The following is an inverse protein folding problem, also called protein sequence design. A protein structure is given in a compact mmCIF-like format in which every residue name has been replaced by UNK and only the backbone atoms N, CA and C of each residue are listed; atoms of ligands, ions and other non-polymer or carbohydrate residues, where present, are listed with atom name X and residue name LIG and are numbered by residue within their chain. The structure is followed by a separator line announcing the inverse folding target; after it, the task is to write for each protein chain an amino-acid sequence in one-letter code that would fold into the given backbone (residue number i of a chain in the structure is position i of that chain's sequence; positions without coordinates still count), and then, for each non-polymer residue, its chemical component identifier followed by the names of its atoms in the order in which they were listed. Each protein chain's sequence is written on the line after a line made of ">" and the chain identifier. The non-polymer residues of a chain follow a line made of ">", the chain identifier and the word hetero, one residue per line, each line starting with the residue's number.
data_IF_575345453066
#
_entry.id   IF_575345453066
#
_cell.length_a   1.000
_cell.length_b   1.000
_cell.length_c   1.000
_cell.angle_alpha   90.00
_cell.angle_beta   90.00
_cell.angle_gamma   90.00
#
_symmetry.space_group_name_H-M   'P 1'
#
loop_
_entity.id
_entity.type
_entity.pdbx_description
1 polymer ?
#
# COMPACT_ATOMS: atom_id res chain seq x y z
N UNK A 1 5.57 27.95 -3.30
CA UNK A 1 4.84 26.99 -2.93
C UNK A 1 5.36 25.88 -1.91
N UNK A 2 5.22 26.24 -0.86
CA UNK A 2 5.46 25.15 0.50
C UNK A 2 5.28 23.66 -0.32
N UNK A 3 5.80 22.98 -0.70
CA UNK A 3 5.79 21.36 -0.25
C UNK A 3 5.35 21.14 0.48
N UNK A 4 3.69 21.68 1.05
CA UNK A 4 3.33 20.42 1.44
C UNK A 4 3.82 18.94 1.72
N UNK A 5 4.07 18.31 2.92
CA UNK A 5 4.91 16.67 3.11
C UNK A 5 3.39 16.35 2.78
N UNK A 6 3.53 15.55 1.60
CA UNK A 6 2.32 14.72 1.02
C UNK A 6 2.78 13.66 1.55
N UNK A 7 1.50 12.83 1.97
CA UNK A 7 1.04 11.73 2.80
C UNK A 7 1.41 10.41 1.71
N UNK A 8 2.38 9.60 2.28
CA UNK A 8 2.72 8.34 1.52
C UNK A 8 2.18 7.73 2.42
N UNK A 9 2.16 6.12 1.81
CA UNK A 9 2.23 5.80 0.29
C UNK A 9 0.97 6.43 -0.13
N UNK A 10 1.75 6.86 -1.50
CA UNK A 10 0.30 7.12 -2.42
C UNK A 10 1.01 6.87 -3.78
N UNK A 11 0.18 6.71 -5.08
CA UNK A 11 0.45 6.89 -6.43
C UNK A 11 1.04 7.31 -6.84
N UNK A 12 1.92 7.29 -8.15
CA UNK A 12 2.90 7.95 -9.16
C UNK A 12 2.97 7.93 -10.41
N UNK A 13 2.94 8.52 -11.12
CA UNK A 13 3.44 8.07 -12.42
C UNK A 13 4.89 8.03 -13.12
N UNK A 14 5.58 7.47 -14.10
CA UNK A 14 6.73 7.82 -14.10
C UNK A 14 6.75 9.17 -14.92
N UNK A 15 7.58 10.19 -15.18
CA UNK A 15 7.49 11.18 -16.41
C UNK A 15 9.23 11.59 -17.03
N UNK A 16 8.85 12.09 -17.49
CA UNK A 16 10.39 12.81 -17.94
C UNK A 16 11.29 11.43 -18.59
N UNK A 17 11.02 10.62 -18.93
CA UNK A 17 12.12 8.91 -19.32
C UNK A 17 11.77 9.30 -20.70
N UNK A 18 12.60 9.22 -21.41
CA UNK A 18 12.39 9.09 -22.63
C UNK A 18 11.95 7.65 -23.63
N UNK A 19 11.13 7.61 -24.48
CA UNK A 19 10.28 6.50 -24.87
C UNK A 19 10.96 5.15 -24.94
N UNK A 20 11.90 5.33 -25.80
CA UNK A 20 13.12 4.46 -25.87
C UNK A 20 13.93 4.00 -24.41
N UNK A 21 13.63 4.62 -23.37
CA UNK A 21 14.15 3.99 -21.91
C UNK A 21 13.24 3.41 -20.96
N UNK A 22 14.04 3.31 -19.64
CA UNK A 22 13.35 2.67 -19.10
C UNK A 22 14.01 3.29 -17.53
N UNK A 23 12.68 3.88 -16.35
CA UNK A 23 13.36 3.94 -15.08
C UNK A 23 13.95 3.30 -14.18
N UNK A 24 15.25 3.32 -14.10
CA UNK A 24 16.11 2.13 -12.61
C UNK A 24 15.48 1.84 -11.87
N UNK A 25 14.97 0.81 -10.81
CA UNK A 25 14.79 0.42 -10.00
C UNK A 25 16.20 -0.02 -9.26
N UNK A 26 16.50 0.93 -7.90
CA UNK A 26 18.24 0.49 -7.68
C UNK A 26 17.89 -0.28 -6.18
N UNK A 27 18.85 -0.70 -5.59
CA UNK A 27 19.04 -1.26 -4.50
C UNK A 27 19.09 -0.11 -3.17
N UNK A 28 19.78 1.06 -3.49
CA UNK A 28 20.10 1.69 -2.44
C UNK A 28 19.90 3.47 -2.79
N UNK A 29 19.48 4.23 -2.22
CA UNK A 29 19.03 5.70 -3.06
C UNK A 29 20.40 6.71 -3.60
N UNK A 30 21.22 5.99 -4.57
CA UNK A 30 21.74 6.16 -5.03
C UNK A 30 22.18 5.67 -6.33
N UNK A 31 23.16 6.80 -7.59
CA UNK A 31 22.99 6.51 -9.03
C UNK A 31 23.61 5.21 -9.62
N UNK A 32 24.60 5.31 -8.51
CA UNK A 32 25.61 3.89 -9.30
C UNK A 32 25.12 2.53 -8.20
N UNK A 33 23.79 2.40 -7.54
CA UNK A 33 23.65 1.14 -6.91
C UNK A 33 23.35 0.18 -7.92
N UNK A 34 23.28 -1.10 -7.16
CA UNK A 34 22.85 -2.18 -7.99
C UNK A 34 21.23 -2.05 -8.74
N UNK A 35 21.00 -2.16 -10.04
CA UNK A 35 19.97 -2.27 -10.68
C UNK A 35 19.28 -3.63 -10.03
N UNK A 36 18.06 -3.55 -9.78
CA UNK A 36 17.32 -4.80 -9.67
C UNK A 36 16.42 -4.77 -10.57
N UNK A 37 15.96 -4.10 -11.38
CA UNK A 37 14.72 -4.02 -11.85
C UNK A 37 14.24 -2.40 -12.94
N UNK A 38 13.36 -2.16 -13.82
CA UNK A 38 12.94 -0.93 -14.36
C UNK A 38 11.42 -0.71 -14.31
N UNK A 39 11.36 0.49 -14.79
CA UNK A 39 9.73 0.64 -14.88
C UNK A 39 9.65 1.12 -16.73
N UNK A 40 8.65 0.84 -16.78
CA UNK A 40 8.32 1.68 -18.23
C UNK A 40 8.67 3.37 -17.99
N UNK A 41 8.81 3.67 -18.95
CA UNK A 41 8.83 5.12 -19.62
C UNK A 41 7.46 6.29 -18.83
N UNK A 42 6.36 5.30 -18.78
CA UNK A 42 5.03 5.98 -18.80
C UNK A 42 4.31 4.65 -17.90
N UNK A 43 5.06 4.41 -17.11
CA UNK A 43 4.71 3.61 -15.93
C UNK A 43 3.53 4.24 -15.26
N UNK A 44 2.29 3.97 -14.84
CA UNK A 44 1.19 4.16 -14.25
C UNK A 44 1.17 3.73 -13.00
N UNK A 45 0.39 4.38 -11.61
CA UNK A 45 0.39 3.49 -10.43
C UNK A 45 1.58 3.13 -9.56
N UNK A 46 2.29 3.41 -9.54
CA UNK A 46 3.93 3.51 -8.97
C UNK A 46 3.47 3.77 -7.71
N UNK A 47 3.08 2.42 -6.54
CA UNK A 47 3.24 2.64 -5.18
C UNK A 47 4.97 3.17 -4.69
N UNK A 48 4.57 4.64 -4.45
CA UNK A 48 5.54 5.08 -3.87
C UNK A 48 5.54 4.48 -2.47
N UNK A 49 6.21 4.38 -1.51
CA UNK A 49 5.75 3.54 -0.45
C UNK A 49 6.61 5.27 1.15
N UNK A 50 7.81 5.37 0.68
CA UNK A 50 8.43 6.57 1.45
C UNK A 50 9.26 7.25 0.10
N UNK A 51 9.87 8.29 0.95
CA UNK A 51 11.62 9.05 0.75
C UNK A 51 12.59 8.96 1.19
N UNK A 52 13.75 9.14 0.85
CA UNK A 52 14.57 9.59 1.12
C UNK A 52 15.15 10.12 1.68
N UNK A 53 15.57 10.83 2.94
CA UNK A 53 16.04 11.85 3.55
C UNK A 53 16.18 13.02 2.75
N UNK A 54 16.76 12.68 2.03
CA UNK A 54 17.46 13.72 1.25
C UNK A 54 16.06 14.45 -0.11
N UNK A 55 14.67 13.59 0.11
CA UNK A 55 14.33 13.18 -1.18
C UNK A 55 14.43 13.50 -2.54
N UNK A 56 15.35 12.92 -2.59
CA UNK A 56 15.36 12.67 -4.22
C UNK A 56 15.35 11.17 -4.77
N UNK A 57 14.91 10.27 -4.34
CA UNK A 57 14.60 8.97 -4.26
C UNK A 57 12.87 8.45 -3.72
N UNK A 58 12.45 7.78 -4.32
CA UNK A 58 11.20 7.07 -3.83
C UNK A 58 11.47 5.69 -2.96
N UNK A 59 10.87 5.14 -2.75
CA UNK A 59 10.90 3.82 -2.72
C UNK A 59 9.66 3.61 -2.86
N UNK A 60 9.87 2.12 -3.57
CA UNK A 60 8.81 1.71 -3.77
C UNK A 60 8.98 -0.02 -4.08
N UNK A 61 7.92 -1.05 -4.66
CA UNK A 61 8.05 -2.61 -4.41
C UNK A 61 9.13 -2.77 -5.70
N UNK A 62 10.00 -4.20 -5.53
CA UNK A 62 10.59 -4.24 -6.43
C UNK A 62 10.88 -5.83 -6.18
N UNK A 63 10.38 -6.47 -6.60
CA UNK A 63 10.31 -8.45 -6.68
C UNK A 63 9.55 -8.73 -5.36
N UNK A 64 10.46 -9.39 -4.36
CA UNK A 64 9.79 -9.72 -3.17
C UNK A 64 10.34 -8.48 -2.21
N UNK A 65 10.95 -7.61 -2.53
CA UNK A 65 11.47 -6.75 -1.73
C UNK A 65 11.00 -5.66 -2.14
N UNK A 66 12.35 -4.38 -1.67
CA UNK A 66 11.91 -2.92 -1.39
C UNK A 66 12.92 -2.08 -2.87
N UNK A 67 12.79 -1.50 -3.53
CA UNK A 67 14.17 -0.47 -3.84
C UNK A 67 13.91 1.02 -4.47
N UNK A 68 14.58 1.48 -4.65
CA UNK A 68 14.62 3.18 -4.97
C UNK A 68 14.78 3.49 -6.50
N UNK A 69 13.79 4.23 -6.68
CA UNK A 69 14.15 5.30 -7.86
C UNK A 69 13.58 6.60 -8.13
N UNK A 70 14.42 7.34 -8.76
CA UNK A 70 14.58 8.90 -8.46
C UNK A 70 13.44 9.46 -8.75
N UNK A 71 13.12 10.29 -7.86
CA UNK A 71 11.79 10.85 -7.44
C UNK A 71 11.76 11.89 -8.19
N UNK A 72 12.62 12.45 -9.07
CA UNK A 72 12.66 13.69 -9.76
C UNK A 72 11.65 12.91 -12.02
N UNK A 73 11.67 12.02 -11.81
CA UNK A 73 11.04 11.30 -12.66
C UNK A 73 9.72 10.40 -12.46
N UNK A 74 9.22 10.87 -11.26
CA UNK A 74 7.70 10.50 -10.72
C UNK A 74 7.12 12.04 -10.63
N UNK A 75 5.65 11.56 -10.61
CA UNK A 75 4.73 13.09 -10.67
C UNK A 75 3.32 12.10 -9.76
N UNK A 76 3.38 12.57 -8.46
CA UNK A 76 1.94 12.20 -7.83
C UNK A 76 1.13 12.33 -8.72
N UNK A 77 -0.15 11.17 -8.13
CA UNK A 77 -1.14 11.61 -8.88
C UNK A 77 -1.51 12.37 -7.97
N UNK A 78 -2.80 13.36 -8.46
CA UNK A 78 -4.36 14.15 -7.57
C UNK A 78 -4.93 13.29 -6.94
N UNK A 79 -5.43 14.01 -5.78
CA UNK A 79 -6.87 13.20 -4.92
C UNK A 79 -6.44 12.36 -4.14
N UNK A 80 -5.63 12.30 -3.67
CA UNK A 80 -4.97 11.60 -2.72
C UNK A 80 -4.27 12.00 -1.40
N UNK A 81 -4.72 12.93 -0.66
CA UNK A 81 -4.31 13.70 0.39
C UNK A 81 -4.78 13.44 1.54
N UNK A 82 -6.50 13.39 1.66
CA UNK A 82 -7.41 12.92 2.48
C UNK A 82 -8.25 11.90 2.85
N UNK A 83 -7.66 10.75 1.77
CA UNK A 83 -8.51 9.80 2.15
C UNK A 83 -7.61 8.41 2.23
N UNK A 84 -7.90 6.96 2.08
CA UNK A 84 -6.93 5.99 2.23
C UNK A 84 -7.07 6.09 0.56
N UNK A 85 -5.91 5.67 0.67
CA UNK A 85 -5.81 5.38 -1.19
C UNK A 85 -6.71 4.38 -2.01
N UNK A 86 -7.11 4.17 -2.93
CA UNK A 86 -7.84 2.98 -3.67
C UNK A 86 -6.89 2.30 -3.74
N UNK A 87 -7.08 0.53 -3.99
CA UNK A 87 -6.21 -0.69 -4.41
C UNK A 87 -5.42 -0.86 -2.89
N UNK A 88 -6.02 -1.89 -1.84
CA UNK A 88 -5.05 -2.10 -1.15
C UNK A 88 -4.89 -3.20 -0.76
N UNK A 89 -3.95 -4.13 -0.58
CA UNK A 89 -3.46 -5.37 -0.34
C UNK A 89 -3.05 -5.58 0.90
N UNK A 90 -3.50 -6.25 2.04
CA UNK A 90 -3.17 -6.48 3.27
C UNK A 90 -2.68 -8.00 3.41
N UNK A 91 -1.87 -8.23 4.34
CA UNK A 91 -1.50 -9.30 4.71
C UNK A 91 -1.00 -9.51 6.12
N UNK A 92 -0.95 -10.82 6.60
CA UNK A 92 -0.29 -11.10 7.74
C UNK A 92 0.42 -12.64 7.80
N UNK A 93 1.43 -12.57 8.72
CA UNK A 93 2.28 -13.99 8.60
C UNK A 93 2.08 -15.04 9.51
N UNK A 94 2.03 -14.79 10.31
CA UNK A 94 0.92 -15.50 11.41
C UNK A 94 -0.41 -15.09 12.53
N UNK A 95 -1.22 -15.60 12.37
CA UNK A 95 -1.66 -16.81 10.85
C UNK A 95 -1.89 -15.93 9.39
N UNK A 96 -1.38 -17.07 8.67
CA UNK A 96 -1.65 -16.31 7.01
C UNK A 96 -2.81 -15.95 6.78
N UNK A 97 -2.71 -14.76 5.99
CA UNK A 97 -4.10 -14.44 5.85
C UNK A 97 -3.98 -13.18 5.37
N UNK A 98 -4.98 -12.56 4.08
CA UNK A 98 -4.95 -11.71 3.06
C UNK A 98 -6.45 -10.97 3.35
N UNK A 99 -6.32 -9.50 2.95
CA UNK A 99 -7.41 -8.79 2.37
C UNK A 99 -6.72 -7.91 1.57
N UNK A 100 -7.96 -7.92 0.24
CA UNK A 100 -7.93 -7.07 -0.99
C UNK A 100 -9.06 -6.68 -1.18
N UNK A 101 -8.86 -5.06 -0.91
CA UNK A 101 -10.07 -4.02 -1.02
C UNK A 101 -10.15 -3.04 -2.10
N UNK A 102 -10.42 -2.77 -2.78
CA UNK A 102 -10.98 -2.40 -3.95
C UNK A 102 -11.69 -1.13 -3.45
N UNK A 103 -12.15 -0.29 -4.36
CA UNK A 103 -13.62 0.51 -4.30
C UNK A 103 -14.97 0.71 -3.35
N UNK A 104 -15.34 -0.72 -3.88
CA UNK A 104 -16.49 -1.00 -3.19
C UNK A 104 -16.28 -2.48 -2.89
N UNK A 105 -15.33 -3.12 -3.15
CA UNK A 105 -15.19 -4.88 -2.87
C UNK A 105 -14.23 -4.76 -2.09
N UNK A 106 -14.34 -5.93 -1.08
CA UNK A 106 -13.15 -6.60 -0.49
C UNK A 106 -13.06 -7.84 -0.39
N UNK A 107 -12.19 -8.98 -0.53
CA UNK A 107 -12.11 -10.46 -0.45
C UNK A 107 -10.85 -10.29 0.88
N UNK A 108 -11.49 -11.41 1.56
CA UNK A 108 -10.33 -11.85 2.92
C UNK A 108 -10.18 -13.54 2.33
N UNK A 109 -9.28 -13.71 2.81
CA UNK A 109 -8.67 -15.34 2.60
C UNK A 109 -7.71 -15.71 3.59
N UNK A 110 -7.64 -16.96 3.92
CA UNK A 110 -7.42 -18.00 4.78
C UNK A 110 -6.74 -18.73 3.92
N UNK A 111 -5.90 -19.28 4.23
CA UNK A 111 -4.69 -20.48 3.29
C UNK A 111 -5.52 -21.65 3.12
N UNK A 112 -5.99 -22.12 4.10
CA UNK A 112 -7.74 -23.17 3.96
C UNK A 112 -8.74 -23.25 3.95
N UNK A 113 -9.20 -22.15 3.47
CA UNK A 113 -10.33 -22.02 3.59
C UNK A 113 -10.68 -21.24 2.02
N UNK A 114 -12.11 -20.97 1.42
CA UNK A 114 -12.48 -20.53 0.58
C UNK A 114 -12.58 -19.13 0.74
N UNK A 115 -11.90 -17.93 -0.27
CA UNK A 115 -12.31 -16.68 0.08
C UNK A 115 -13.87 -15.93 0.27
N UNK A 116 -13.49 -15.21 0.90
CA UNK A 116 -14.97 -14.82 1.61
C UNK A 116 -14.87 -13.21 0.86
N UNK A 117 -16.24 -13.04 -0.03
CA UNK A 117 -15.98 -11.43 -0.51
C UNK A 117 -17.51 -10.92 0.27
N UNK A 118 -16.64 -9.86 0.84
CA UNK A 118 -17.15 -8.46 1.07
C UNK A 118 -17.43 -7.17 0.59
N UNK A 119 -18.29 -6.24 0.95
CA UNK A 119 -18.43 -4.96 0.07
C UNK A 119 -17.93 -4.15 1.14
N UNK A 120 -17.52 -3.04 0.71
CA UNK A 120 -16.78 -1.69 1.37
C UNK A 120 -18.16 -0.71 1.67
N UNK A 121 -18.40 -1.28 2.86
CA UNK A 121 -19.65 -0.49 3.30
C UNK A 121 -19.42 1.17 3.89
N UNK A 122 -18.67 1.46 4.62
CA UNK A 122 -18.10 2.84 4.57
C UNK A 122 -16.53 2.56 5.08
N UNK A 123 -16.23 3.79 4.49
CA UNK A 123 -14.78 4.52 4.63
C UNK A 123 -14.41 5.96 5.41
N UNK A 124 -13.88 5.85 6.49
CA UNK A 124 -14.05 6.65 7.45
C UNK A 124 -12.39 7.26 7.99
N UNK A 125 -11.98 8.38 7.67
CA UNK A 125 -10.65 9.06 8.23
C UNK A 125 -11.14 9.34 9.40
N UNK A 126 -10.22 9.17 10.83
CA UNK A 126 -10.24 9.60 11.69
C UNK A 126 -9.89 10.74 12.40
N UNK A 127 -10.70 11.14 13.21
CA UNK A 127 -11.72 12.43 13.14
C UNK A 127 -10.01 13.44 14.11
N UNK A 128 -9.48 14.68 13.46
CA UNK A 128 -8.15 15.02 13.92
C UNK A 128 -6.81 14.56 13.64
N UNK A 129 -6.82 12.94 13.35
CA UNK A 129 -5.46 12.67 12.62
C UNK A 129 -5.97 11.84 11.58
N UNK A 130 -4.53 12.81 10.80
CA UNK A 130 -4.21 12.18 9.71
C UNK A 130 -3.36 11.11 9.44
N UNK A 131 -3.81 9.98 8.22
CA UNK A 131 -3.43 8.47 7.89
C UNK A 131 -3.76 7.44 8.92
N UNK A 132 -4.88 7.94 9.53
CA UNK A 132 -5.80 7.09 10.17
C UNK A 132 -7.17 6.48 9.41
N UNK A 133 -7.51 4.97 9.02
CA UNK A 133 -8.69 5.15 8.46
C UNK A 133 -9.54 3.86 9.25
N UNK A 134 -10.76 4.11 9.53
CA UNK A 134 -11.26 2.92 9.86
C UNK A 134 -12.31 1.96 8.17
N UNK A 135 -12.41 1.38 8.25
CA UNK A 135 -13.30 0.42 6.76
C UNK A 135 -13.92 -0.89 7.55
N UNK A 136 -15.48 -0.33 7.30
CA UNK A 136 -16.38 -1.01 7.45
C UNK A 136 -16.90 -2.12 6.16
N UNK A 137 -16.66 -3.42 6.55
CA UNK A 137 -16.86 -4.29 5.73
C UNK A 137 -18.19 -5.19 5.80
N UNK A 138 -18.64 -5.68 4.87
CA UNK A 138 -20.13 -5.77 4.71
C UNK A 138 -20.41 -7.44 4.13
N UNK A 139 -20.34 -8.46 4.31
CA UNK A 139 -20.52 -9.82 3.80
C UNK A 139 -22.28 -10.07 4.65
N UNK A 140 -22.75 -11.65 3.81
CA UNK A 140 -23.92 -12.27 3.85
C UNK A 140 -24.19 -12.73 5.63
N UNK A 141 -22.73 -13.54 5.89
CA UNK A 141 -22.88 -14.21 7.02
C UNK A 141 -21.96 -13.45 8.09
N UNK A 142 -21.14 -12.82 7.31
CA UNK A 142 -19.90 -12.61 8.01
C UNK A 142 -19.44 -11.07 7.62
N UNK A 143 -19.03 -10.07 8.92
CA UNK A 143 -18.57 -8.79 8.47
C UNK A 143 -16.97 -8.90 8.66
N UNK A 144 -16.45 -7.77 8.65
CA UNK A 144 -15.21 -7.64 8.97
C UNK A 144 -14.83 -5.67 9.45
N UNK A 145 -14.52 -5.13 10.53
CA UNK A 145 -13.82 -4.26 10.23
C UNK A 145 -12.11 -3.41 10.27
N UNK A 146 -11.77 -2.77 9.58
CA UNK A 146 -10.59 -2.77 9.53
C UNK A 146 -9.76 -1.05 9.99
N UNK A 147 -8.83 -1.51 11.22
CA UNK A 147 -8.16 -0.08 11.23
C UNK A 147 -6.90 0.35 10.27
N UNK A 148 -6.62 1.15 9.44
CA UNK A 148 -5.47 1.32 8.60
C UNK A 148 -4.98 2.59 8.82
N UNK A 149 -3.49 2.31 9.53
CA UNK A 149 -2.75 3.20 9.65
C UNK A 149 -1.40 3.52 8.28
N UNK A 150 -0.65 4.69 8.41
CA UNK A 150 0.21 4.93 7.56
C UNK A 150 1.26 5.19 8.53
N UNK A 151 2.16 3.72 8.20
CA UNK A 151 3.24 3.55 9.02
C UNK A 151 4.13 2.80 8.68
N UNK A 152 5.55 2.85 8.87
CA UNK A 152 6.50 1.98 8.35
C UNK A 152 6.14 0.47 9.16
N UNK A 153 5.84 -0.36 8.19
CA UNK A 153 5.55 -2.28 8.47
C UNK A 153 6.53 -2.98 7.60
N UNK A 154 6.67 -4.00 8.63
CA UNK A 154 7.33 -5.35 8.19
C UNK A 154 6.93 -6.81 8.54
N UNK A 155 6.60 -7.52 7.95
CA UNK A 155 6.05 -9.03 7.96
C UNK A 155 6.97 -9.75 8.63
N UNK A 156 8.19 -9.45 9.32
CA UNK A 156 8.75 -9.99 9.74
C UNK A 156 9.65 -11.54 8.66
N UNK A 157 9.47 -11.81 7.59
CA UNK A 157 9.88 -12.41 6.89
C UNK A 157 10.31 -12.26 5.69
N UNK A 158 9.74 -11.03 5.56
CA UNK A 158 10.52 -10.62 3.48
C UNK A 158 11.12 -9.30 4.18
N UNK A 159 12.20 -9.16 2.67
CA UNK A 159 12.68 -7.42 2.92
C UNK A 159 12.07 -6.47 2.44
N UNK A 160 10.51 -6.62 1.98
CA UNK A 160 9.61 -5.82 1.51
C UNK A 160 9.15 -4.84 2.72
N UNK A 161 9.56 -3.43 2.22
CA UNK A 161 8.72 -2.50 3.51
C UNK A 161 7.37 -1.96 2.87
N UNK A 162 6.46 -2.30 3.80
CA UNK A 162 5.07 -1.47 3.75
C UNK A 162 5.15 -0.39 4.35
N UNK A 163 4.38 0.78 3.92
CA UNK A 163 3.56 2.06 4.89
C UNK A 163 2.24 2.59 5.30
N UNK A 164 1.60 1.14 5.07
CA UNK A 164 0.63 0.83 5.90
C UNK A 164 0.43 -0.71 6.93
N UNK A 165 -0.08 -0.41 8.36
CA UNK A 165 -0.10 -1.28 8.87
C UNK A 165 -1.34 -1.59 9.26
N UNK A 166 -2.50 -2.72 9.59
CA UNK A 166 -3.83 -2.89 9.94
C UNK A 166 -4.00 -4.08 11.37
N UNK A 167 -5.09 -3.24 11.69
CA UNK A 167 -5.65 -4.36 12.82
C UNK A 167 -7.09 -4.99 11.79
N UNK A 168 -7.26 -5.91 11.65
CA UNK A 168 -8.61 -6.47 11.62
C UNK A 168 -9.24 -7.59 12.16
N UNK A 169 -10.51 -7.04 12.57
CA UNK A 169 -11.31 -7.63 13.37
C UNK A 169 -12.72 -8.45 12.24
N UNK A 170 -12.44 -9.72 12.37
CA UNK A 170 -13.33 -10.35 11.55
C UNK A 170 -14.15 -11.37 12.13
N UNK A 171 -15.53 -11.12 12.19
CA UNK A 171 -15.83 -11.92 12.71
C UNK A 171 -18.18 -11.62 12.41
N UNK A 172 -18.77 -12.85 12.75
CA UNK A 172 -20.12 -13.07 12.48
C UNK A 172 -20.85 -13.06 14.30
N UNK A 173 -21.53 -13.03 14.24
CA UNK A 173 -23.03 -13.53 15.41
C UNK A 173 -21.92 -14.48 16.48
N UNK A 174 -21.46 -15.29 15.67
CA UNK A 174 -21.12 -16.44 16.23
C UNK A 174 -19.50 -16.70 17.10
N UNK A 175 -18.73 -16.11 16.09
CA UNK A 175 -17.19 -15.85 16.42
C UNK A 175 -16.62 -14.73 15.88
N UNK A 176 -15.30 -14.34 16.79
CA UNK A 176 -14.57 -13.10 16.18
C UNK A 176 -13.16 -13.57 16.13
N UNK A 177 -12.71 -13.14 15.18
CA UNK A 177 -10.97 -13.30 15.20
C UNK A 177 -10.54 -11.92 14.92
N UNK A 178 -9.15 -11.94 15.65
CA UNK A 178 -8.32 -10.42 15.51
C UNK A 178 -6.95 -10.69 15.03
N UNK A 179 -6.72 -10.24 13.45
CA UNK A 179 -5.67 -10.39 12.91
C UNK A 179 -4.91 -8.64 12.85
N UNK A 180 -3.45 -9.00 13.07
CA UNK A 180 -2.56 -7.60 12.63
C UNK A 180 -1.59 -8.05 11.42
N UNK A 181 -1.35 -6.90 10.08
CA UNK A 181 -0.65 -7.34 9.46
C UNK A 181 -0.13 -5.97 8.91
N UNK A 182 0.19 -6.00 7.59
CA UNK A 182 0.84 -4.87 6.73
C UNK A 182 0.14 -5.02 5.36
N UNK A 183 0.45 -3.06 5.08
CA UNK A 183 -0.97 -3.07 3.72
C UNK A 183 0.22 -2.40 2.63
N UNK A 184 -0.03 -2.75 1.40
CA UNK A 184 0.34 -2.17 0.63
C UNK A 184 -0.30 -1.68 -0.29
N UNK A 185 -0.16 -0.50 -1.35
CA UNK A 185 -1.03 -0.13 -2.20
C UNK A 185 -1.03 -1.29 -3.97
N UNK A 186 -1.88 -1.26 -4.58
CA UNK A 186 -1.86 -2.58 -5.36
C UNK A 186 -1.34 -2.17 -6.72
N UNK A 187 -0.29 -2.38 -7.30
CA UNK A 187 0.28 -2.29 -8.11
C UNK A 187 -0.15 -1.75 -10.03
#
# INVERSE_FOLDING_TARGET
>A
MQAQNAALPAYYDVTGVASNDALNVRAAPEADAQILGTLAFDATNVAVVTLSGDRRWAMVGAGEGSGWVALRYLARQDGQEDALPAGLICSGTEPFWALMIDDRRAEFSLPDAPPIELRVGQSLSAMGYSGRYGLLLEGQDLGATAIIRREMCSDGMSDRTYGFGVDLMVGSSASNAFYAGCCRLER
#
